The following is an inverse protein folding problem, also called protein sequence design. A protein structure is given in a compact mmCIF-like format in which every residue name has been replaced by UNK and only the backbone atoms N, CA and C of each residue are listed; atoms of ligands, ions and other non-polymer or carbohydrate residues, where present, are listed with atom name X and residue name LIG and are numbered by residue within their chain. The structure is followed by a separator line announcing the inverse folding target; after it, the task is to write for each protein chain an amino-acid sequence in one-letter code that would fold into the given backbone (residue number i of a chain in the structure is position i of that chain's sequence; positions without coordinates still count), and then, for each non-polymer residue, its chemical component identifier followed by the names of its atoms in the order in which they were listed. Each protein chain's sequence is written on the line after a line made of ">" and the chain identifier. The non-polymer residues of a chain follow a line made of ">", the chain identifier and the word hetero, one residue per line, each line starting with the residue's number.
data_IF_478050635114
#
_entry.id   IF_478050635114
#
_cell.length_a   1.000
_cell.length_b   1.000
_cell.length_c   1.000
_cell.angle_alpha   90.00
_cell.angle_beta   90.00
_cell.angle_gamma   90.00
#
_symmetry.space_group_name_H-M   'P 1'
#
loop_
_entity.id
_entity.type
_entity.pdbx_description
1 polymer ?
#
# COMPACT_ATOMS: atom_id res chain seq x y z
N UNK A 1 -28.37 28.59 9.11
CA UNK A 1 -27.70 27.05 9.74
C UNK A 1 -26.74 27.31 10.42
N UNK A 2 -26.51 26.32 11.56
CA UNK A 2 -25.25 26.79 12.49
C UNK A 2 -24.11 26.13 11.26
N UNK A 3 -23.07 27.24 11.97
CA UNK A 3 -21.25 27.32 11.61
C UNK A 3 -20.75 25.68 11.69
N UNK A 4 -20.22 25.90 10.34
CA UNK A 4 -18.91 24.61 10.06
C UNK A 4 -18.12 25.06 10.68
N UNK A 5 -17.10 24.54 11.13
CA UNK A 5 -16.15 24.54 12.00
C UNK A 5 -14.88 23.74 11.81
N UNK A 6 -13.85 24.46 11.33
CA UNK A 6 -12.63 23.12 11.33
C UNK A 6 -11.76 23.14 12.15
N UNK A 7 -12.19 22.02 13.64
CA UNK A 7 -11.56 21.63 14.52
C UNK A 7 -9.57 21.35 14.59
N UNK A 8 -9.86 20.12 13.76
CA UNK A 8 -8.14 19.88 13.37
C UNK A 8 -7.74 19.03 11.99
N UNK A 9 -6.44 19.57 11.93
CA UNK A 9 -5.83 18.81 10.72
C UNK A 9 -4.68 18.19 10.74
N UNK A 10 -4.27 17.39 9.50
CA UNK A 10 -3.17 16.70 9.55
C UNK A 10 -2.33 17.10 8.27
N UNK A 11 -1.28 17.19 8.03
CA UNK A 11 -0.45 17.61 6.78
C UNK A 11 0.65 16.67 6.55
N UNK A 12 0.49 15.60 5.80
CA UNK A 12 1.53 14.71 5.24
C UNK A 12 2.55 15.00 4.07
N UNK A 13 3.60 15.28 4.86
CA UNK A 13 4.72 15.83 3.78
C UNK A 13 5.86 14.80 2.74
N UNK A 14 5.67 14.14 1.69
CA UNK A 14 6.93 13.55 0.86
C UNK A 14 8.79 14.10 1.89
N UNK A 15 9.45 13.14 1.39
CA UNK A 15 10.51 13.92 1.77
C UNK A 15 11.15 13.95 2.86
N UNK A 16 10.37 13.77 4.09
CA UNK A 16 10.71 14.00 5.52
C UNK A 16 10.90 12.98 6.22
N UNK A 17 11.44 13.04 7.41
CA UNK A 17 11.79 11.45 8.13
C UNK A 17 10.36 11.72 8.95
N UNK A 18 9.56 11.73 8.81
CA UNK A 18 8.21 11.59 9.99
C UNK A 18 7.28 12.36 8.71
N UNK A 19 6.20 11.95 8.14
CA UNK A 19 5.23 12.20 7.27
C UNK A 19 4.32 12.86 7.97
N UNK A 20 4.14 13.30 8.96
CA UNK A 20 3.09 13.74 9.83
C UNK A 20 3.48 14.70 11.22
N UNK A 21 3.85 15.78 10.85
CA UNK A 21 4.81 16.66 11.85
C UNK A 21 4.05 17.72 12.03
N UNK A 22 3.63 18.14 13.10
CA UNK A 22 3.29 19.90 13.81
C UNK A 22 4.05 20.84 12.57
N UNK A 23 5.24 20.97 12.68
CA UNK A 23 6.38 21.56 11.85
C UNK A 23 5.89 21.64 10.83
N UNK A 24 4.93 20.84 9.76
CA UNK A 24 4.92 20.64 8.15
C UNK A 24 4.03 21.72 7.29
N UNK A 25 2.76 22.50 8.37
CA UNK A 25 2.85 23.59 7.70
C UNK A 25 3.53 24.93 8.15
N UNK A 26 4.54 25.02 8.79
CA UNK A 26 5.25 26.30 8.81
C UNK A 26 6.79 26.36 7.62
N UNK A 27 6.45 24.64 7.41
CA UNK A 27 7.82 24.41 6.60
C UNK A 27 7.00 24.71 5.17
N UNK A 28 6.18 24.51 4.36
CA UNK A 28 5.43 24.85 3.94
C UNK A 28 5.69 26.24 3.36
N UNK A 29 4.95 26.94 4.53
CA UNK A 29 4.78 28.22 4.39
C UNK A 29 6.28 28.85 4.51
N UNK A 30 7.31 28.48 4.53
CA UNK A 30 8.66 28.65 4.78
C UNK A 30 9.33 28.75 2.95
N UNK A 31 8.54 27.98 2.38
CA UNK A 31 8.73 27.73 0.89
C UNK A 31 9.94 26.50 0.99
N UNK A 32 9.90 25.71 1.95
CA UNK A 32 10.98 24.55 1.28
C UNK A 32 9.98 23.81 0.40
N UNK A 33 10.98 22.96 -0.28
CA UNK A 33 10.47 21.96 -1.53
C UNK A 33 10.63 20.49 -0.53
N UNK A 34 9.71 19.73 -0.77
CA UNK A 34 9.48 18.33 -0.97
C UNK A 34 9.74 17.12 -1.92
N UNK A 35 10.10 17.91 -3.10
CA UNK A 35 10.36 17.05 -4.20
C UNK A 35 11.97 16.68 -4.08
N UNK A 36 11.82 15.40 -4.46
CA UNK A 36 13.08 14.74 -4.76
C UNK A 36 13.39 14.34 -6.02
N UNK A 37 14.89 14.06 -6.45
CA UNK A 37 15.37 13.51 -7.35
C UNK A 37 15.15 12.13 -7.52
N UNK A 38 14.31 11.60 -8.35
CA UNK A 38 14.42 9.80 -8.19
C UNK A 38 15.21 9.40 -8.55
N UNK A 39 16.12 8.18 -7.51
CA UNK A 39 17.13 7.75 -7.92
C UNK A 39 17.13 7.17 -9.29
N UNK A 40 18.59 6.70 -9.69
CA UNK A 40 18.76 6.08 -11.40
C UNK A 40 17.89 4.42 -11.52
N UNK A 41 18.12 3.51 -10.30
CA UNK A 41 17.30 2.55 -10.43
C UNK A 41 15.86 2.94 -10.28
N UNK A 42 14.88 3.39 -9.67
CA UNK A 42 13.80 3.19 -9.94
C UNK A 42 13.43 3.92 -11.12
N UNK A 43 14.16 4.81 -11.67
CA UNK A 43 14.19 5.29 -13.11
C UNK A 43 14.41 4.34 -14.34
N UNK A 44 15.25 3.65 -13.82
CA UNK A 44 15.87 2.27 -14.81
C UNK A 44 14.37 1.49 -14.72
N UNK A 45 13.50 1.20 -13.68
CA UNK A 45 12.61 0.20 -13.44
C UNK A 45 10.90 0.83 -14.49
N UNK A 46 11.29 2.54 -14.16
CA UNK A 46 10.03 2.78 -14.80
C UNK A 46 10.29 2.77 -16.56
N UNK A 47 11.50 2.98 -16.77
CA UNK A 47 11.72 2.75 -18.74
C UNK A 47 11.67 0.75 -18.93
N UNK A 48 11.69 0.53 -17.90
CA UNK A 48 11.64 -0.75 -17.98
C UNK A 48 9.79 -1.57 -18.35
N UNK A 49 9.34 -0.33 -17.42
CA UNK A 49 7.87 -0.80 -18.15
C UNK A 49 7.17 -0.12 -19.59
N UNK A 50 7.93 0.22 -20.21
CA UNK A 50 7.94 1.16 -21.36
C UNK A 50 6.46 1.68 -21.35
N UNK A 51 6.24 2.59 -20.50
CA UNK A 51 4.81 3.31 -20.28
C UNK A 51 4.84 4.02 -21.26
N UNK A 52 3.52 4.65 -21.53
CA UNK A 52 3.32 5.76 -22.87
C UNK A 52 2.97 7.09 -22.57
N UNK A 53 3.26 8.05 -22.92
CA UNK A 53 3.06 9.37 -22.74
C UNK A 53 2.61 10.16 -23.96
N UNK A 54 1.44 11.07 -23.85
CA UNK A 54 1.04 11.53 -25.16
C UNK A 54 2.24 13.03 -25.06
N UNK A 55 2.46 13.21 -26.22
CA UNK A 55 3.49 14.07 -27.27
C UNK A 55 2.50 15.14 -27.83
N UNK A 56 1.92 16.27 -27.07
CA UNK A 56 1.19 17.60 -27.85
C UNK A 56 2.15 18.12 -29.20
N UNK A 57 1.56 18.33 -29.97
CA UNK A 57 2.20 19.14 -31.13
C UNK A 57 2.06 20.73 -30.69
N UNK A 58 2.17 20.94 -31.76
CA UNK A 58 1.98 22.89 -31.56
C UNK A 58 0.63 23.04 -32.27
N UNK A 59 -0.07 22.46 -33.23
CA UNK A 59 -1.25 22.28 -33.75
C UNK A 59 -2.54 21.72 -32.84
N UNK A 60 -2.28 21.16 -31.55
CA UNK A 60 -3.13 20.58 -31.02
C UNK A 60 -3.67 19.06 -30.75
N UNK A 61 -2.56 18.39 -32.06
CA UNK A 61 -2.34 17.11 -32.17
C UNK A 61 -1.66 16.56 -31.30
N UNK A 62 -1.77 15.11 -30.90
CA UNK A 62 -0.87 14.46 -30.30
C UNK A 62 -0.55 12.92 -30.91
N UNK A 63 0.52 12.34 -30.34
CA UNK A 63 1.46 11.21 -30.76
C UNK A 63 1.55 10.78 -29.06
N UNK A 64 1.57 9.33 -29.24
CA UNK A 64 1.99 8.17 -28.36
C UNK A 64 3.41 8.18 -28.50
N UNK A 65 3.99 8.40 -27.38
CA UNK A 65 5.70 8.29 -27.01
C UNK A 65 6.04 7.42 -26.45
N UNK A 66 6.35 5.80 -26.55
CA UNK A 66 7.02 4.79 -25.85
C UNK A 66 8.19 5.64 -24.86
N UNK A 67 8.00 5.40 -23.64
CA UNK A 67 9.26 5.81 -23.04
C UNK A 67 9.99 4.44 -22.29
N UNK A 68 11.87 4.20 -22.77
CA UNK A 68 12.29 3.41 -22.94
C UNK A 68 13.71 3.57 -22.91
N UNK A 69 13.99 4.54 -23.07
CA UNK A 69 15.24 5.34 -22.58
C UNK A 69 15.09 6.19 -20.95
N UNK A 70 16.10 5.95 -19.90
CA UNK A 70 16.11 6.60 -18.69
C UNK A 70 16.15 8.28 -18.46
N UNK A 71 17.05 8.82 -19.64
CA UNK A 71 16.67 10.21 -20.17
C UNK A 71 15.22 10.48 -20.00
N UNK A 72 14.45 9.88 -20.42
CA UNK A 72 13.22 10.46 -20.67
C UNK A 72 12.05 10.15 -19.77
N UNK A 73 12.44 9.21 -18.43
CA UNK A 73 11.87 9.05 -17.44
C UNK A 73 11.57 10.41 -16.77
N UNK A 74 10.62 10.76 -16.02
CA UNK A 74 10.59 11.68 -14.75
C UNK A 74 11.74 11.64 -14.02
N UNK A 75 12.20 12.74 -13.60
CA UNK A 75 13.26 12.89 -12.49
C UNK A 75 12.80 13.20 -11.48
N UNK A 76 11.70 13.68 -11.18
CA UNK A 76 11.32 14.15 -9.71
C UNK A 76 10.20 13.69 -9.15
N UNK A 77 10.11 13.80 -8.13
CA UNK A 77 8.73 12.89 -7.20
C UNK A 77 8.92 13.66 -6.25
N UNK A 78 7.81 13.40 -5.46
CA UNK A 78 7.13 13.52 -3.83
C UNK A 78 7.88 11.49 -3.30
N UNK A 79 8.38 11.43 -2.87
CA UNK A 79 9.01 10.49 -2.33
C UNK A 79 8.01 10.44 -0.88
N UNK A 80 7.24 9.47 -0.64
CA UNK A 80 6.48 9.43 0.57
C UNK A 80 7.44 8.65 2.34
N UNK A 81 7.52 9.44 3.16
CA UNK A 81 7.73 9.18 4.15
C UNK A 81 7.73 7.70 4.50
N UNK A 82 8.36 7.02 5.57
CA UNK A 82 7.69 5.99 6.35
C UNK A 82 6.60 6.59 7.05
N UNK A 83 5.48 5.15 7.71
CA UNK A 83 4.89 5.42 8.54
C UNK A 83 4.54 4.01 8.63
N UNK A 84 4.53 4.00 10.62
CA UNK A 84 4.34 3.25 11.25
C UNK A 84 3.32 3.46 11.99
N UNK A 85 2.14 3.10 11.52
CA UNK A 85 0.70 3.76 12.34
C UNK A 85 0.86 2.07 13.45
N UNK A 86 1.60 0.92 13.64
CA UNK A 86 1.55 0.28 14.60
C UNK A 86 2.09 0.97 16.16
N UNK A 87 3.74 1.56 15.68
CA UNK A 87 4.31 2.27 16.69
C UNK A 87 4.12 3.81 17.06
N UNK A 88 3.28 4.19 15.88
CA UNK A 88 2.50 5.54 16.07
C UNK A 88 1.28 5.75 17.16
N UNK A 89 0.66 5.06 16.58
CA UNK A 89 -0.77 4.95 16.92
C UNK A 89 -1.57 3.54 17.70
N UNK A 90 -0.96 2.76 18.11
CA UNK A 90 -1.26 1.35 18.58
C UNK A 90 -2.24 0.47 17.42
N UNK A 91 -2.17 0.64 16.47
CA UNK A 91 -2.68 -0.21 15.56
C UNK A 91 -2.51 -1.66 15.74
N UNK A 92 -3.13 -2.71 15.20
CA UNK A 92 -3.35 -4.18 15.28
C UNK A 92 -2.73 -4.46 14.10
N UNK A 93 -0.88 -5.25 14.66
CA UNK A 93 -0.26 -5.03 13.18
C UNK A 93 -1.03 -5.89 12.17
N UNK A 94 -2.04 -7.28 12.52
CA UNK A 94 -2.66 -7.92 11.35
C UNK A 94 -3.39 -6.73 10.58
N UNK A 95 -3.80 -5.87 11.41
CA UNK A 95 -4.68 -5.18 10.87
C UNK A 95 -4.07 -3.91 9.84
N UNK A 96 -2.90 -3.52 10.07
CA UNK A 96 -1.94 -2.66 9.69
C UNK A 96 -1.54 -3.89 8.11
N UNK A 97 -1.10 -4.84 8.39
CA UNK A 97 -0.65 -5.69 7.25
C UNK A 97 -1.99 -5.61 6.35
N UNK A 98 -3.33 -5.71 6.38
CA UNK A 98 -4.14 -6.05 5.77
C UNK A 98 -4.77 -3.92 4.45
N UNK A 99 -3.86 -3.16 5.33
CA UNK A 99 -3.80 -1.61 4.54
C UNK A 99 -3.67 -1.97 3.36
N UNK A 100 -4.10 -1.19 2.16
CA UNK A 100 -2.80 -0.88 1.25
C UNK A 100 -2.25 0.54 1.75
N UNK A 101 -1.23 1.28 0.84
CA UNK A 101 -0.39 2.23 0.85
C UNK A 101 -1.17 3.53 1.45
N UNK A 102 -2.33 3.95 0.28
CA UNK A 102 -3.19 5.04 0.43
C UNK A 102 -3.99 5.12 1.26
N UNK A 103 -4.65 3.56 2.01
CA UNK A 103 -5.65 3.38 3.02
C UNK A 103 -5.15 3.80 4.39
N UNK A 104 -3.56 3.18 4.41
CA UNK A 104 -2.19 3.59 5.80
C UNK A 104 -2.53 5.04 6.25
N UNK A 105 -1.66 5.42 4.82
CA UNK A 105 -1.85 7.31 4.86
C UNK A 105 -3.30 8.15 5.24
N UNK A 106 -3.83 7.54 4.81
CA UNK A 106 -5.57 8.25 5.74
C UNK A 106 -5.87 7.67 7.10
N UNK A 107 -5.53 6.90 7.24
CA UNK A 107 -5.25 6.10 8.23
C UNK A 107 -4.57 6.97 9.53
N UNK A 108 -3.31 7.43 9.12
CA UNK A 108 -2.75 7.90 9.75
C UNK A 108 -3.16 9.25 9.84
N UNK A 109 -3.47 10.12 9.09
CA UNK A 109 -3.80 11.51 8.88
C UNK A 109 -5.40 11.73 9.69
N UNK A 110 -6.04 10.38 9.37
CA UNK A 110 -7.15 10.59 10.23
C UNK A 110 -6.95 10.66 12.07
N UNK A 111 -6.31 9.56 12.63
CA UNK A 111 -5.35 9.92 14.26
C UNK A 111 -5.02 10.88 14.26
N UNK A 112 -3.79 11.93 13.30
CA UNK A 112 -3.70 12.80 13.25
C UNK A 112 -4.32 14.37 13.37
N UNK A 113 -5.15 13.88 12.87
CA UNK A 113 -6.25 15.40 12.97
C UNK A 113 -7.37 15.60 14.08
N UNK A 114 -7.51 13.89 14.64
CA UNK A 114 -7.97 13.79 15.63
C UNK A 114 -7.47 14.42 17.21
N UNK A 115 -6.07 14.36 17.29
CA UNK A 115 -4.77 14.51 17.97
C UNK A 115 -4.85 16.27 18.00
N UNK A 116 -4.64 16.69 16.74
CA UNK A 116 -4.76 17.97 16.23
C UNK A 116 -6.52 18.92 17.10
N UNK A 117 -7.22 18.31 16.89
CA UNK A 117 -8.92 18.80 17.05
C UNK A 117 -9.04 18.62 18.57
N UNK A 118 -7.96 17.68 19.57
CA UNK A 118 -7.75 17.66 21.02
C UNK A 118 -9.00 16.28 20.85
N UNK A 119 -9.27 15.28 20.18
CA UNK A 119 -10.72 14.60 20.59
C UNK A 119 -9.65 13.04 20.75
N UNK A 120 -9.79 12.79 22.52
CA UNK A 120 -8.56 11.03 22.72
C UNK A 120 -9.86 10.21 22.09
N UNK A 121 -8.79 9.55 22.15
CA UNK A 121 -9.73 7.78 21.79
C UNK A 121 -9.28 7.61 23.16
N UNK A 122 -10.51 6.83 23.59
CA UNK A 122 -10.70 6.07 24.68
C UNK A 122 -10.47 4.38 24.95
N UNK A 123 -10.05 3.71 25.66
CA UNK A 123 -10.04 2.43 25.79
C UNK A 123 -11.13 1.78 26.49
N UNK A 124 -11.69 1.00 25.28
CA UNK A 124 -12.75 0.18 25.66
C UNK A 124 -12.35 -0.75 26.40
N UNK A 125 -13.30 -1.77 27.06
CA UNK A 125 -12.61 -2.44 28.03
C UNK A 125 -13.61 -3.90 27.66
N UNK A 126 -13.15 -4.90 27.90
CA UNK A 126 -13.93 -6.14 27.15
C UNK A 126 -14.45 -6.98 28.55
N UNK A 127 -15.73 -7.28 28.71
CA UNK A 127 -15.73 -8.41 30.32
C UNK A 127 -15.60 -9.58 29.83
N UNK A 128 -14.67 -10.17 30.44
CA UNK A 128 -14.41 -11.79 30.42
C UNK A 128 -15.92 -13.00 30.89
N UNK A 129 -15.55 -13.76 30.35
CA UNK A 129 -17.02 -14.77 30.79
C UNK A 129 -16.23 -15.18 32.69
N UNK A 130 -15.13 -14.66 33.59
CA UNK A 130 -14.71 -14.73 34.39
C UNK A 130 -14.91 -13.52 35.33
N UNK A 131 -15.81 -12.73 34.15
CA UNK A 131 -16.36 -11.11 34.95
C UNK A 131 -15.32 -10.00 35.10
N UNK A 132 -14.02 -10.44 34.81
CA UNK A 132 -12.88 -9.43 34.96
C UNK A 132 -12.46 -9.08 33.70
N UNK A 133 -12.47 -7.14 33.44
CA UNK A 133 -12.10 -6.28 32.40
C UNK A 133 -11.17 -6.19 31.58
N UNK A 134 -11.09 -7.04 30.53
CA UNK A 134 -9.19 -6.69 29.73
C UNK A 134 -9.47 -5.82 28.45
N UNK A 135 -8.75 -4.86 28.58
CA UNK A 135 -8.43 -3.82 27.11
C UNK A 135 -8.85 -4.40 25.71
N UNK A 136 -9.48 -3.82 25.31
CA UNK A 136 -9.99 -4.39 23.56
C UNK A 136 -9.36 -3.76 22.78
N UNK A 137 -9.76 -2.34 22.58
CA UNK A 137 -9.96 -1.24 21.75
C UNK A 137 -9.75 0.12 22.16
N UNK A 138 -9.43 1.20 21.39
CA UNK A 138 -9.26 2.68 21.09
C UNK A 138 -10.04 2.86 20.24
N UNK A 139 -11.04 3.65 20.88
CA UNK A 139 -12.00 4.16 20.33
C UNK A 139 -12.57 5.57 20.99
N UNK A 140 -13.35 6.76 19.76
CA UNK A 140 -14.08 7.58 19.83
C UNK A 140 -14.62 7.49 21.35
N UNK A 141 -14.91 8.66 22.10
CA UNK A 141 -15.77 8.80 23.12
C UNK A 141 -17.06 8.91 22.62
N UNK A 142 -17.97 7.95 23.68
CA UNK A 142 -19.07 7.77 23.51
C UNK A 142 -20.03 8.33 22.74
N UNK A 143 -20.30 9.69 23.28
CA UNK A 143 -20.98 10.87 22.94
C UNK A 143 -20.46 11.29 21.19
N UNK A 144 -19.47 11.04 20.69
CA UNK A 144 -19.21 11.19 19.41
C UNK A 144 -19.53 10.15 18.53
N UNK A 145 -19.60 8.97 18.61
CA UNK A 145 -19.20 7.83 18.13
C UNK A 145 -20.86 7.72 17.00
N UNK A 146 -22.18 8.02 17.28
CA UNK A 146 -23.02 7.72 16.37
C UNK A 146 -23.36 9.31 15.54
N UNK A 147 -22.09 9.95 15.78
CA UNK A 147 -22.14 11.60 15.13
C UNK A 147 -21.40 11.62 14.39
N UNK A 148 -19.62 10.72 14.28
CA UNK A 148 -19.06 11.01 13.68
C UNK A 148 -18.85 10.25 12.71
N UNK A 149 -18.66 10.58 11.32
CA UNK A 149 -19.18 10.21 10.38
C UNK A 149 -17.27 9.92 9.38
N UNK A 150 -17.11 9.22 8.62
CA UNK A 150 -15.60 9.15 7.81
C UNK A 150 -15.79 9.17 6.17
N UNK A 151 -15.30 10.22 5.79
CA UNK A 151 -15.38 10.64 4.19
C UNK A 151 -13.42 10.43 3.89
N UNK A 152 -13.22 9.20 3.23
CA UNK A 152 -11.42 9.27 2.33
C UNK A 152 -12.16 9.21 0.78
N UNK A 153 -11.13 10.26 0.11
CA UNK A 153 -11.43 10.32 -1.21
C UNK A 153 -9.67 10.48 -1.34
N UNK A 154 -10.15 9.07 -2.75
CA UNK A 154 -8.47 8.37 -2.70
C UNK A 154 -8.21 8.37 -4.16
N UNK A 155 -7.40 8.74 -5.15
CA UNK A 155 -7.16 7.88 -6.79
C UNK A 155 -6.25 6.17 -6.66
N UNK A 156 -7.16 5.60 -7.10
CA UNK A 156 -6.63 4.16 -7.58
C UNK A 156 -5.93 3.56 -5.63
N UNK A 157 -7.39 3.47 -4.66
CA UNK A 157 -6.94 2.88 -3.58
C UNK A 157 -6.99 1.19 -3.58
N UNK A 158 -5.48 0.56 -3.09
CA UNK A 158 -5.39 -0.77 -2.99
C UNK A 158 -4.63 -1.25 -4.30
N UNK A 159 -4.40 -0.45 -5.35
CA UNK A 159 -4.27 -1.12 -6.98
C UNK A 159 -2.78 -1.38 -6.73
N UNK A 160 -1.85 -0.90 -5.58
CA UNK A 160 -0.14 -1.70 -5.11
C UNK A 160 -0.87 -3.01 -4.70
N UNK A 161 -1.70 -2.87 -3.73
CA UNK A 161 -2.10 -4.47 -3.42
C UNK A 161 -2.54 -5.58 -4.93
N UNK A 162 -2.84 -5.23 -5.20
CA UNK A 162 -3.68 -5.64 -6.51
C UNK A 162 -2.83 -6.07 -7.23
N UNK A 163 -1.62 -5.37 -7.77
CA UNK A 163 -0.70 -5.58 -8.68
C UNK A 163 0.49 -6.56 -8.34
N UNK A 164 0.69 -6.12 -6.53
CA UNK A 164 1.65 -7.42 -5.89
C UNK A 164 0.95 -9.18 -6.03
N UNK A 165 -0.31 -8.87 -6.06
CA UNK A 165 -0.85 -10.00 -5.93
C UNK A 165 -1.01 -11.17 -7.07
N UNK A 166 -1.34 -10.33 -8.64
CA UNK A 166 -0.97 -10.11 -9.87
C UNK A 166 0.50 -10.80 -9.94
N UNK A 167 1.15 -10.16 -9.92
CA UNK A 167 2.54 -10.72 -9.68
C UNK A 167 3.06 -11.77 -9.15
N UNK A 168 2.21 -12.10 -8.25
CA UNK A 168 2.70 -13.32 -6.87
C UNK A 168 1.85 -14.62 -7.48
N UNK A 169 0.77 -14.17 -8.23
CA UNK A 169 0.28 -15.36 -9.15
C UNK A 169 1.04 -15.52 -10.53
N UNK A 170 1.27 -14.76 -10.74
CA UNK A 170 2.29 -14.67 -12.38
C UNK A 170 3.44 -15.51 -12.18
N UNK A 171 4.33 -15.48 -11.34
CA UNK A 171 5.56 -15.83 -11.23
C UNK A 171 5.34 -17.38 -10.72
N UNK A 172 3.68 -17.86 -9.74
CA UNK A 172 4.31 -19.08 -9.68
C UNK A 172 3.72 -19.81 -10.64
N UNK A 173 2.29 -19.20 -10.96
CA UNK A 173 1.95 -20.05 -12.68
C UNK A 173 3.43 -20.24 -13.46
N UNK A 174 3.88 -18.94 -13.92
CA UNK A 174 5.70 -19.29 -14.53
C UNK A 174 6.41 -20.19 -14.18
N UNK A 175 6.59 -20.37 -12.74
CA UNK A 175 7.18 -21.30 -12.32
C UNK A 175 6.62 -22.86 -12.27
N UNK A 176 5.70 -23.07 -12.33
CA UNK A 176 4.43 -24.26 -12.46
C UNK A 176 4.67 -24.79 -13.90
N UNK A 177 4.45 -23.95 -15.01
CA UNK A 177 4.69 -24.20 -16.51
C UNK A 177 5.86 -24.35 -17.12
N UNK A 178 7.05 -23.47 -16.37
CA UNK A 178 8.38 -24.15 -16.75
C UNK A 178 8.67 -25.53 -16.21
N UNK A 179 8.43 -26.08 -14.62
CA UNK A 179 8.71 -26.64 -14.52
C UNK A 179 8.12 -28.17 -15.22
N UNK A 180 6.79 -27.83 -15.66
CA UNK A 180 5.74 -29.11 -16.33
C UNK A 180 6.59 -29.24 -18.30
N UNK A 181 7.27 -27.88 -18.46
CA UNK A 181 8.08 -27.92 -19.77
C UNK A 181 9.14 -28.91 -19.60
N UNK A 182 10.05 -28.41 -18.34
CA UNK A 182 11.66 -29.13 -18.06
C UNK A 182 11.29 -30.62 -17.81
N UNK A 183 10.46 -31.23 -17.34
CA UNK A 183 9.75 -32.14 -17.01
C UNK A 183 9.75 -33.24 -18.08
N UNK A 184 8.84 -32.38 -19.12
CA UNK A 184 8.35 -33.00 -20.21
C UNK A 184 9.92 -33.18 -21.44
N UNK A 185 10.54 -32.40 -21.47
CA UNK A 185 11.72 -32.70 -21.66
C UNK A 185 12.87 -32.90 -21.18
N UNK A 186 12.86 -33.72 -19.86
CA UNK A 186 13.59 -34.19 -19.11
C UNK A 186 13.00 -35.95 -19.59
N UNK A 187 11.82 -36.37 -19.48
CA UNK A 187 10.92 -37.65 -19.71
C UNK A 187 11.46 -38.01 -21.21
N UNK A 188 12.00 -37.31 -22.36
CA UNK A 188 12.66 -37.42 -23.84
C UNK A 188 14.05 -37.51 -23.84
N UNK A 189 14.68 -37.57 -22.68
CA UNK A 189 15.87 -37.35 -22.86
C UNK A 189 16.86 -38.93 -22.84
N UNK A 190 17.79 -39.42 -23.17
CA UNK A 190 18.39 -40.77 -22.71
C UNK A 190 19.20 -40.18 -21.57
N UNK A 191 19.86 -41.84 -21.40
CA UNK A 191 20.56 -41.65 -19.90
C UNK A 191 21.79 -40.65 -19.76
N UNK A 192 22.42 -40.88 -20.88
CA UNK A 192 23.89 -40.49 -21.19
C UNK A 192 23.53 -39.07 -22.49
N UNK A 193 22.30 -38.51 -22.31
CA UNK A 193 22.26 -36.81 -22.54
C UNK A 193 23.09 -35.95 -22.05
N UNK A 194 23.98 -35.52 -22.61
CA UNK A 194 25.04 -34.21 -21.45
C UNK A 194 24.40 -33.09 -20.77
N UNK A 195 23.31 -33.04 -21.23
CA UNK A 195 22.63 -31.88 -20.43
C UNK A 195 21.33 -32.24 -19.61
N UNK A 196 21.27 -34.06 -19.70
CA UNK A 196 20.29 -34.45 -18.39
C UNK A 196 20.63 -33.45 -16.85
N UNK A 197 22.03 -33.66 -16.53
CA UNK A 197 22.13 -32.88 -15.39
C UNK A 197 21.67 -31.52 -15.43
N UNK A 198 22.22 -30.42 -16.12
CA UNK A 198 21.66 -29.40 -15.93
C UNK A 198 19.92 -28.97 -16.17
N UNK A 199 19.40 -30.23 -16.66
CA UNK A 199 17.95 -29.93 -16.88
C UNK A 199 17.54 -30.67 -15.64
N UNK A 200 18.13 -31.38 -14.59
CA UNK A 200 17.74 -31.81 -13.46
C UNK A 200 17.99 -30.97 -12.43
N UNK A 201 19.02 -30.10 -12.57
CA UNK A 201 19.31 -29.03 -11.62
C UNK A 201 18.78 -27.68 -11.71
N UNK A 202 17.74 -28.04 -12.73
CA UNK A 202 17.00 -26.68 -13.54
C UNK A 202 15.29 -27.27 -12.59
N UNK A 203 14.86 -28.36 -12.45
CA UNK A 203 13.60 -28.65 -12.19
C UNK A 203 13.64 -28.83 -10.38
N UNK A 204 15.01 -29.36 -10.09
CA UNK A 204 15.00 -29.18 -8.79
C UNK A 204 14.55 -28.01 -8.38
N UNK A 205 15.39 -26.52 -8.80
CA UNK A 205 15.55 -25.50 -8.57
C UNK A 205 14.22 -24.88 -8.29
N UNK A 206 13.10 -25.16 -9.62
CA UNK A 206 11.92 -24.56 -9.77
C UNK A 206 11.36 -25.56 -8.60
N UNK A 207 11.16 -26.71 -8.41
CA UNK A 207 10.34 -27.44 -7.12
C UNK A 207 11.12 -26.56 -5.93
N UNK A 208 12.19 -26.26 -6.03
CA UNK A 208 12.73 -25.22 -4.29
C UNK A 208 12.01 -24.86 -3.98
N UNK A 209 11.81 -23.13 -5.72
CA UNK A 209 11.18 -22.28 -5.03
C UNK A 209 9.74 -21.98 -4.73
N UNK A 210 8.77 -23.15 -5.57
CA UNK A 210 7.42 -23.26 -5.57
C UNK A 210 7.35 -23.76 -4.22
N UNK A 211 8.25 -24.87 -3.52
CA UNK A 211 7.79 -25.04 -2.01
C UNK A 211 8.00 -24.07 -0.95
N UNK A 212 9.35 -23.31 -1.21
CA UNK A 212 9.81 -22.09 -0.25
C UNK A 212 8.66 -21.04 -0.46
N UNK A 213 8.22 -20.71 -1.62
CA UNK A 213 7.25 -19.62 -1.97
C UNK A 213 5.90 -19.88 -2.45
N UNK A 214 4.97 -20.88 -1.96
CA UNK A 214 3.45 -21.42 -2.30
C UNK A 214 2.72 -20.29 -2.43
N UNK A 215 1.96 -20.48 -3.61
CA UNK A 215 1.00 -19.12 -3.84
C UNK A 215 -0.28 -19.96 -2.96
N UNK A 216 -0.67 -19.22 -2.42
CA UNK A 216 -2.63 -19.05 -2.15
C UNK A 216 -3.17 -17.97 -2.18
N UNK A 217 -4.27 -17.99 -2.88
CA UNK A 217 -5.11 -16.55 -2.83
C UNK A 217 -5.39 -16.43 -1.04
N UNK A 218 -5.24 -15.37 -0.67
CA UNK A 218 -5.68 -14.99 0.70
C UNK A 218 -6.92 -13.68 0.10
N UNK A 219 -8.27 -14.24 1.22
CA UNK A 219 -9.36 -13.70 0.91
C UNK A 219 -9.20 -12.44 1.66
N UNK A 220 -8.39 -12.04 2.55
CA UNK A 220 -8.11 -10.68 3.16
C UNK A 220 -7.61 -9.66 1.62
N UNK A 221 -7.15 -10.36 0.89
CA UNK A 221 -6.94 -9.43 -0.65
C UNK A 221 -8.45 -8.56 -0.73
N UNK A 222 -9.71 -8.90 -0.36
CA UNK A 222 -10.54 -8.07 -0.66
C UNK A 222 -10.73 -6.79 0.19
N UNK A 223 -10.10 -6.93 1.36
CA UNK A 223 -10.17 -5.68 2.16
C UNK A 223 -8.93 -4.42 1.50
N UNK A 224 -8.14 -4.99 0.81
CA UNK A 224 -6.97 -3.91 0.22
C UNK A 224 -7.26 -3.63 -1.04
N UNK A 225 -8.08 -4.24 -1.59
CA UNK A 225 -8.67 -3.86 -3.46
C UNK A 225 -9.72 -2.83 -3.12
N UNK A 226 -10.79 -3.60 -2.31
CA UNK A 226 -12.04 -2.31 -2.06
C UNK A 226 -11.86 -1.43 -1.68
N UNK A 227 -12.12 0.14 -2.21
CA UNK A 227 -12.18 1.23 -1.92
C UNK A 227 -12.77 1.81 -0.32
N UNK A 228 -12.73 0.74 0.77
CA UNK A 228 -13.52 0.80 2.01
C UNK A 228 -12.53 1.44 2.97
N UNK A 229 -11.22 1.90 2.75
CA UNK A 229 -10.39 2.85 3.53
C UNK A 229 -11.08 3.65 4.49
N UNK A 230 -12.20 4.47 4.04
CA UNK A 230 -13.54 4.68 5.10
C UNK A 230 -13.97 4.37 6.17
N UNK A 231 -14.47 2.51 6.03
CA UNK A 231 -15.31 2.22 6.42
C UNK A 231 -14.50 1.63 7.65
N UNK A 232 -13.02 0.92 7.10
CA UNK A 232 -12.20 0.36 7.94
C UNK A 232 -11.81 1.42 8.86
N UNK A 233 -11.26 2.74 8.86
CA UNK A 233 -11.25 3.77 9.55
C UNK A 233 -12.32 3.87 10.51
N UNK A 234 -13.62 4.25 10.36
CA UNK A 234 -14.73 4.30 11.34
C UNK A 234 -14.65 3.29 12.05
N UNK A 235 -14.17 1.78 11.61
CA UNK A 235 -13.68 0.62 12.49
C UNK A 235 -13.32 0.99 13.15
N UNK A 236 -12.20 1.53 13.24
CA UNK A 236 -10.67 1.33 13.51
C UNK A 236 -11.47 2.45 14.64
N UNK A 237 -11.74 3.50 14.67
CA UNK A 237 -12.06 4.76 15.90
C UNK A 237 -13.18 4.42 16.41
N UNK A 238 -14.25 3.42 15.85
CA UNK A 238 -15.68 2.90 16.51
C UNK A 238 -16.63 4.26 15.96
N UNK A 239 -16.59 4.76 15.25
CA UNK A 239 -17.55 5.82 14.72
C UNK A 239 -18.48 4.93 13.98
N UNK A 240 -19.98 5.40 14.01
CA UNK A 240 -20.88 4.91 13.98
C UNK A 240 -21.66 5.95 12.62
N UNK A 241 -21.82 7.16 12.41
CA UNK A 241 -22.11 8.07 11.60
C UNK A 241 -21.99 7.58 10.53
N UNK A 242 -22.15 8.65 8.98
CA UNK A 242 -22.66 8.23 8.11
C UNK A 242 -20.89 8.34 7.66
N UNK A 243 -20.83 7.11 6.27
CA UNK A 243 -20.00 6.48 5.64
C UNK A 243 -19.85 6.84 4.46
#
# INVERSE_FOLDING_TARGET
>A
GEPVVITGAALGLPGVEKMFNDANVARILAGENFISVLPHEVRALIADKRVTRIVKDAHGGGSFQTIDDVADVIKLAGIHAPIDVVAEFGLDKARDEALDVTTRMAVAAGFDALRDAGIPLVMRYKKTTLGTQLPDKWLLPEALRDTTGVIFASAFPGYDRFAEEIEKYALHRGRRDNLLALEGVRARMTADDPARAEVDRLIGALRQALEAEPYAFDRRFLFRVLAMGHSQFAEIIGARGPN
#
